data_IF_357560517426
#
_entry.id   IF_357560517426
#
_cell.length_a   1.000
_cell.length_b   1.000
_cell.length_c   1.000
_cell.angle_alpha   90.00
_cell.angle_beta   90.00
_cell.angle_gamma   90.00
#
_symmetry.space_group_name_H-M   'P 1'
#
loop_
_entity.id
_entity.type
_entity.pdbx_description
1 polymer ?
#
# COMPACT_ATOMS: atom_id res chain seq x y z
N UNK A 1 -6.27 30.60 13.75
CA UNK A 1 -6.50 29.85 15.05
C UNK A 1 -7.97 30.11 15.33
N UNK A 2 -8.69 29.98 14.04
CA UNK A 2 -10.69 30.32 14.15
C UNK A 2 -11.09 29.47 13.23
N UNK A 3 -10.79 27.86 13.84
CA UNK A 3 -11.27 26.74 13.02
C UNK A 3 -11.58 25.57 14.10
N UNK A 4 -11.48 25.60 15.02
CA UNK A 4 -11.79 24.79 16.40
C UNK A 4 -12.49 24.99 17.44
N UNK A 5 -14.08 24.59 16.79
CA UNK A 5 -15.27 24.59 17.60
C UNK A 5 -16.07 23.27 17.04
N UNK A 6 -16.22 22.57 18.48
CA UNK A 6 -16.63 21.36 18.16
C UNK A 6 -17.60 20.90 16.85
N UNK A 7 -18.45 22.06 16.69
CA UNK A 7 -19.43 21.89 14.86
C UNK A 7 -18.81 21.90 13.78
N UNK A 8 -17.52 22.89 14.33
CA UNK A 8 -17.00 22.99 12.50
C UNK A 8 -16.01 21.78 12.15
N UNK A 9 -15.35 20.65 13.69
CA UNK A 9 -14.77 19.49 13.50
C UNK A 9 -16.16 18.41 13.14
N UNK A 10 -17.08 18.60 13.93
CA UNK A 10 -18.48 17.76 13.51
C UNK A 10 -18.12 17.89 11.83
N UNK A 11 -18.64 19.21 11.47
CA UNK A 11 -18.96 19.88 10.14
C UNK A 11 -17.75 18.95 8.98
N UNK A 12 -16.32 19.54 9.03
CA UNK A 12 -15.82 18.68 8.52
C UNK A 12 -15.52 16.90 8.59
N UNK A 13 -15.80 16.55 9.49
CA UNK A 13 -15.77 15.27 9.48
C UNK A 13 -16.99 14.56 8.70
N UNK A 14 -18.33 15.19 8.61
CA UNK A 14 -19.41 15.45 7.75
C UNK A 14 -18.71 14.91 6.17
N UNK A 15 -18.48 16.48 6.00
CA UNK A 15 -17.46 16.66 4.61
C UNK A 15 -16.90 15.65 4.06
N UNK A 16 -16.07 15.07 5.02
CA UNK A 16 -14.88 13.86 4.75
C UNK A 16 -15.22 12.96 4.20
N UNK A 17 -16.41 12.46 5.44
CA UNK A 17 -16.95 11.02 5.28
C UNK A 17 -18.06 10.97 3.60
N UNK A 18 -19.14 12.53 3.12
CA UNK A 18 -19.28 12.14 1.92
C UNK A 18 -18.67 12.32 0.70
N UNK A 19 -17.25 12.76 1.00
CA UNK A 19 -16.34 12.71 -0.49
C UNK A 19 -15.97 11.65 -0.63
N UNK A 20 -15.79 10.84 0.65
CA UNK A 20 -15.21 9.30 0.69
C UNK A 20 -16.25 8.28 0.18
N UNK A 21 -17.49 8.93 0.66
CA UNK A 21 -18.93 7.66 -0.28
C UNK A 21 -18.71 8.85 -1.56
N UNK A 22 -18.73 9.37 -1.95
CA UNK A 22 -18.86 9.98 -3.47
C UNK A 22 -17.54 9.04 -4.12
N UNK A 23 -16.78 9.23 -3.90
CA UNK A 23 -15.68 8.44 -4.50
C UNK A 23 -15.74 6.96 -5.32
N UNK A 24 -16.48 6.36 -3.79
CA UNK A 24 -17.03 5.13 -3.93
C UNK A 24 -17.58 4.42 -4.99
N UNK A 25 -18.55 5.35 -5.29
CA UNK A 25 -19.59 5.73 -6.87
C UNK A 25 -18.61 5.41 -7.55
N UNK A 26 -17.41 5.81 -7.91
CA UNK A 26 -16.49 5.24 -9.19
C UNK A 26 -16.21 4.03 -9.28
N UNK A 27 -15.67 3.50 -9.86
CA UNK A 27 -14.67 2.12 -9.87
C UNK A 27 -13.23 2.73 -8.93
N UNK A 28 -13.16 1.60 -7.90
CA UNK A 28 -12.20 1.97 -7.12
C UNK A 28 -11.11 0.44 -7.41
N UNK A 29 -9.63 1.23 -7.13
CA UNK A 29 -8.49 0.15 -7.20
C UNK A 29 -8.95 -0.99 -5.84
N UNK A 30 -8.77 -1.87 -6.92
CA UNK A 30 -8.45 -3.21 -5.79
C UNK A 30 -7.47 -3.52 -4.80
N UNK A 31 -6.32 -2.76 -5.60
CA UNK A 31 -4.91 -2.78 -4.67
C UNK A 31 -4.05 -1.41 -4.69
N UNK A 32 -3.66 -0.74 -3.88
CA UNK A 32 -3.08 0.42 -3.82
C UNK A 32 -1.84 0.56 -3.20
N UNK A 33 -0.83 0.67 -3.78
CA UNK A 33 0.59 0.73 -2.98
C UNK A 33 1.01 2.18 -2.69
N UNK A 34 2.07 2.27 -1.56
CA UNK A 34 2.63 3.64 -0.95
C UNK A 34 4.07 3.61 -1.17
N UNK A 35 4.96 4.10 -1.58
CA UNK A 35 6.46 4.26 -1.63
C UNK A 35 6.33 5.69 -0.14
N UNK A 36 6.97 5.32 0.72
CA UNK A 36 6.43 6.66 2.12
C UNK A 36 7.40 7.36 2.31
N UNK A 37 8.05 8.05 0.78
CA UNK A 37 9.47 8.81 1.01
C UNK A 37 8.99 10.20 1.47
N UNK A 38 9.72 10.84 1.98
CA UNK A 38 9.89 12.34 2.54
C UNK A 38 10.04 12.66 4.25
N UNK A 39 9.99 11.68 4.49
CA UNK A 39 9.84 11.41 6.39
C UNK A 39 11.03 12.64 6.90
N UNK A 40 12.24 12.26 6.27
CA UNK A 40 13.26 12.90 6.65
C UNK A 40 13.85 14.48 6.34
N UNK A 41 13.13 14.69 5.49
CA UNK A 41 13.01 15.96 4.38
C UNK A 41 11.90 16.95 5.27
N UNK A 42 10.87 15.96 5.52
CA UNK A 42 9.93 16.63 6.38
C UNK A 42 10.45 17.07 8.02
N UNK A 43 11.14 16.62 8.53
CA UNK A 43 11.57 16.23 10.22
C UNK A 43 12.62 17.83 10.08
N UNK A 44 13.40 17.69 8.96
CA UNK A 44 14.83 18.74 8.63
C UNK A 44 13.34 20.12 8.27
N UNK A 45 12.60 20.09 7.51
CA UNK A 45 11.98 21.54 7.19
C UNK A 45 11.34 22.07 8.47
N UNK A 46 10.78 21.18 9.31
CA UNK A 46 9.92 21.50 10.59
C UNK A 46 11.19 21.81 11.96
N UNK A 47 12.21 21.60 11.71
CA UNK A 47 13.48 22.02 12.69
C UNK A 47 13.12 20.95 13.77
N UNK A 48 12.56 19.57 13.52
CA UNK A 48 12.50 18.37 14.21
C UNK A 48 13.49 16.83 14.66
N UNK A 49 13.74 16.22 14.94
CA UNK A 49 14.25 14.91 14.88
C UNK A 49 14.11 14.40 13.87
N UNK A 50 14.89 13.42 13.56
CA UNK A 50 14.50 12.63 12.19
C UNK A 50 13.38 11.41 12.68
N UNK A 51 13.54 10.56 14.25
CA UNK A 51 12.91 10.27 14.38
C UNK A 51 10.69 10.36 14.58
N UNK A 52 11.05 11.77 14.90
CA UNK A 52 9.75 12.33 14.71
C UNK A 52 8.43 12.30 13.36
N UNK A 53 9.78 12.98 12.38
CA UNK A 53 9.35 12.58 11.21
C UNK A 53 8.86 11.46 10.39
N UNK A 54 9.44 10.42 11.22
CA UNK A 54 8.79 9.29 11.12
C UNK A 54 7.99 8.93 11.75
N UNK A 55 7.42 9.05 12.95
CA UNK A 55 6.21 9.39 14.01
C UNK A 55 5.01 10.03 12.63
N UNK A 56 5.41 10.93 12.36
CA UNK A 56 4.25 11.25 11.61
C UNK A 56 3.96 10.96 10.20
N UNK A 57 5.12 10.33 9.45
CA UNK A 57 4.61 9.24 8.37
C UNK A 57 3.80 8.45 8.89
N UNK A 58 4.06 7.56 10.11
CA UNK A 58 2.44 7.16 10.62
C UNK A 58 1.75 6.93 10.94
N UNK A 59 1.87 8.46 11.22
CA UNK A 59 -0.05 8.86 11.33
C UNK A 59 -0.26 9.28 9.90
N UNK A 60 0.17 9.29 9.02
CA UNK A 60 -0.09 9.94 7.87
C UNK A 60 -0.55 8.37 7.37
N UNK A 61 0.21 7.11 7.62
CA UNK A 61 -0.27 5.86 7.45
C UNK A 61 -1.57 5.30 7.61
N UNK A 62 -1.55 5.28 8.98
CA UNK A 62 -2.98 5.54 9.26
C UNK A 62 -4.04 6.16 8.92
N UNK A 63 -4.26 6.96 8.90
CA UNK A 63 -4.94 8.21 8.73
C UNK A 63 -5.20 7.76 6.80
N UNK A 64 -4.62 7.36 5.67
CA UNK A 64 -4.50 6.96 4.67
C UNK A 64 -5.37 5.62 4.86
N UNK A 65 -4.89 4.63 5.67
CA UNK A 65 -5.50 3.25 5.51
C UNK A 65 -6.80 3.36 5.76
N UNK A 66 -7.54 3.64 6.74
CA UNK A 66 -8.70 4.66 7.20
C UNK A 66 -9.39 5.21 5.56
N UNK A 67 -8.72 5.83 4.98
CA UNK A 67 -9.52 6.34 3.53
C UNK A 67 -9.59 5.03 3.00
N UNK A 68 -8.62 4.49 2.64
CA UNK A 68 -8.80 3.21 1.14
C UNK A 68 -9.61 2.33 1.69
N UNK A 69 -9.94 1.91 3.04
CA UNK A 69 -10.47 1.03 3.81
C UNK A 69 -12.24 1.56 3.43
N UNK A 70 -12.55 2.66 3.73
CA UNK A 70 -13.58 3.27 3.28
C UNK A 70 -14.42 3.27 1.88
N UNK A 71 -13.04 3.92 1.39
CA UNK A 71 -13.86 3.75 -0.38
C UNK A 71 -13.47 2.20 -1.10
N UNK A 72 -13.38 1.13 -0.11
CA UNK A 72 -13.24 -0.07 -0.48
C UNK A 72 -12.12 -0.87 -1.61
N UNK A 73 -11.17 0.06 -0.89
CA UNK A 73 -9.68 -0.81 -1.73
C UNK A 73 -9.36 -1.98 -0.74
N UNK A 74 -9.42 -3.42 -1.74
CA UNK A 74 -9.39 -4.32 -0.85
C UNK A 74 -7.43 -4.80 -0.41
N UNK A 75 -6.84 -4.08 -0.66
CA UNK A 75 -5.49 -4.33 -0.09
C UNK A 75 -4.28 -3.35 -0.46
N UNK A 76 -3.78 -2.65 0.51
CA UNK A 76 -3.00 -2.06 0.27
C UNK A 76 -1.62 -2.56 1.03
N UNK A 77 -0.27 -1.99 -0.17
CA UNK A 77 0.76 -2.67 0.06
C UNK A 77 1.88 -1.23 0.76
N UNK A 78 2.50 -0.98 1.36
CA UNK A 78 3.03 -0.13 1.65
C UNK A 78 4.46 -0.71 2.28
N UNK A 79 5.70 0.30 1.36
CA UNK A 79 6.90 0.44 1.73
C UNK A 79 7.47 0.97 2.67
N UNK A 80 7.59 0.09 4.13
CA UNK A 80 7.82 0.67 5.15
C UNK A 80 9.47 0.70 5.65
N UNK A 81 10.85 -0.42 5.20
CA UNK A 81 11.74 -0.19 5.54
C UNK A 81 12.46 -1.14 4.43
N UNK A 82 13.03 -0.12 3.50
CA UNK A 82 14.75 -1.21 2.53
C UNK A 82 15.28 -2.01 3.40
N UNK A 83 15.89 -3.12 2.56
CA UNK A 83 17.10 -3.19 3.38
C UNK A 83 18.21 -2.56 3.15
N UNK A 84 18.22 -1.47 2.12
CA UNK A 84 19.06 -0.61 1.71
C UNK A 84 19.15 0.35 2.93
N UNK A 85 18.61 0.49 3.55
CA UNK A 85 18.00 1.02 4.67
C UNK A 85 19.17 0.96 6.23
N UNK A 86 19.43 -0.53 6.21
CA UNK A 86 20.68 -0.85 7.20
C UNK A 86 22.05 0.12 6.67
N UNK A 87 22.13 0.68 5.63
CA UNK A 87 23.04 1.37 6.14
C UNK A 87 23.53 3.15 6.08
N UNK A 88 22.14 3.18 6.97
CA UNK A 88 22.02 4.15 7.67
C UNK A 88 22.48 4.21 8.80
N UNK A 89 22.70 5.37 9.63
CA UNK A 89 23.10 4.80 11.13
C UNK A 89 23.20 4.46 12.19
N UNK A 90 23.50 3.96 13.03
CA UNK A 90 23.29 2.48 13.60
C UNK A 90 21.40 3.05 14.82
N UNK A 91 22.35 4.27 15.00
CA UNK A 91 20.71 4.81 16.11
C UNK A 91 19.30 5.16 15.08
N UNK A 92 19.39 5.48 14.07
CA UNK A 92 18.45 5.67 13.21
C UNK A 92 17.54 4.34 12.59
N UNK A 93 18.32 3.27 12.50
CA UNK A 93 18.10 1.78 12.05
C UNK A 93 17.19 1.20 13.40
N UNK A 94 17.83 1.54 14.81
CA UNK A 94 16.97 0.66 15.60
C UNK A 94 15.91 1.42 16.18
N UNK A 95 15.77 3.19 15.72
CA UNK A 95 14.65 3.89 16.39
C UNK A 95 13.92 3.38 15.35
N UNK A 96 13.88 3.14 13.93
CA UNK A 96 12.98 2.83 13.09
C UNK A 96 12.34 1.26 13.44
N UNK A 97 13.33 0.30 14.15
CA UNK A 97 12.95 -1.03 14.32
C UNK A 97 11.95 -0.73 15.65
N UNK A 98 12.55 0.03 16.80
CA UNK A 98 11.66 0.18 18.13
C UNK A 98 10.16 0.80 17.28
N UNK A 99 9.86 1.81 16.42
CA UNK A 99 8.72 2.52 15.57
C UNK A 99 7.98 1.30 15.35
N UNK A 100 8.53 0.49 14.64
CA UNK A 100 8.18 -0.69 13.88
C UNK A 100 7.30 -1.53 14.55
N UNK A 101 8.39 -2.23 15.73
CA UNK A 101 7.31 -2.50 16.94
C UNK A 101 6.45 -2.06 17.70
N UNK A 102 6.53 -0.69 18.35
CA UNK A 102 5.50 -0.21 18.73
C UNK A 102 4.11 0.37 17.97
N UNK A 103 4.44 0.26 16.67
CA UNK A 103 3.36 0.76 15.99
C UNK A 103 2.72 -0.14 15.28
N UNK A 104 2.69 -1.27 14.61
CA UNK A 104 2.36 -2.81 14.70
C UNK A 104 1.74 -3.48 15.96
N UNK A 105 2.16 -3.08 16.93
CA UNK A 105 1.16 -3.72 18.02
C UNK A 105 0.06 -2.83 18.07
N UNK A 106 0.03 -1.21 17.69
CA UNK A 106 -0.43 -0.64 17.82
C UNK A 106 -1.59 -1.12 16.79
N UNK A 107 -1.50 -0.85 15.78
CA UNK A 107 -2.42 -1.39 14.44
C UNK A 107 -3.38 -2.69 14.42
N UNK A 108 -2.49 -3.68 14.99
CA UNK A 108 -3.12 -5.23 15.33
C UNK A 108 -4.11 -5.22 16.57
N UNK A 109 -3.73 -4.12 17.25
CA UNK A 109 -4.45 -4.54 18.65
C UNK A 109 -6.17 -4.58 18.54
N UNK A 110 -6.75 -5.27 19.54
CA UNK A 110 -8.58 -5.36 19.39
C UNK A 110 -8.92 -3.63 19.43
N UNK A 111 -10.45 -3.69 18.38
CA UNK A 111 -10.64 -2.09 18.57
C UNK A 111 -9.69 -0.83 17.43
N UNK A 112 -8.24 -1.66 17.33
CA UNK A 112 -7.56 -0.96 16.43
C UNK A 112 -8.24 -0.94 15.26
N UNK A 113 -7.45 -0.04 13.81
CA UNK A 113 -7.60 -0.46 12.76
C UNK A 113 -7.84 -1.87 11.29
N UNK A 114 -6.40 -2.72 11.98
CA UNK A 114 -7.21 -3.99 11.59
C UNK A 114 -8.26 -4.82 11.84
N UNK A 115 -8.40 -4.54 12.89
CA UNK A 115 -9.43 -5.29 14.00
C UNK A 115 -10.92 -4.77 13.50
N UNK A 116 -10.60 -3.17 13.30
CA UNK A 116 -12.33 -2.66 12.21
C UNK A 116 -12.28 -2.70 11.80
N UNK A 117 -11.60 -3.00 10.60
CA UNK A 117 -11.55 -3.22 9.00
C UNK A 117 -11.44 -4.82 8.76
N UNK A 118 -11.69 -5.99 9.59
CA UNK A 118 -11.03 -6.76 9.02
C UNK A 118 -9.81 -7.34 8.06
N UNK A 119 -9.17 -6.53 8.44
CA UNK A 119 -7.93 -6.74 7.51
C UNK A 119 -6.23 -7.47 8.10
N UNK A 120 -5.90 -8.46 6.95
CA UNK A 120 -5.00 -9.51 7.46
C UNK A 120 -3.70 -8.50 7.35
N UNK A 121 -2.78 -8.24 8.12
CA UNK A 121 -1.38 -8.03 7.86
C UNK A 121 -0.87 -9.19 7.74
N UNK A 122 0.41 -8.94 6.30
CA UNK A 122 1.20 -10.12 5.75
C UNK A 122 2.65 -8.90 5.94
N UNK A 123 3.87 -9.58 6.17
CA UNK A 123 4.89 -8.86 6.30
C UNK A 123 5.75 -9.49 5.12
N UNK A 124 6.33 -8.77 4.28
CA UNK A 124 6.83 -9.27 3.10
C UNK A 124 7.96 -8.69 3.09
N UNK A 125 9.11 -9.66 2.78
CA UNK A 125 10.50 -9.14 3.05
C UNK A 125 11.55 -9.91 3.68
N UNK A 126 13.15 -9.48 3.70
CA UNK A 126 13.72 -10.51 4.25
C UNK A 126 13.85 -10.65 6.02
N UNK A 127 12.94 -11.71 6.30
CA UNK A 127 12.52 -11.73 7.83
C UNK A 127 13.57 -11.45 8.93
N UNK A 128 14.39 -12.45 8.32
CA UNK A 128 16.19 -13.29 9.17
C UNK A 128 16.68 -11.85 9.06
N UNK A 129 16.99 -10.98 8.39
CA UNK A 129 16.91 -9.05 9.02
C UNK A 129 16.45 -8.19 10.37
N UNK A 130 15.37 -8.91 10.60
CA UNK A 130 14.56 -8.15 11.60
C UNK A 130 15.19 -8.60 12.90
N UNK A 131 15.30 -7.45 14.15
CA UNK A 131 15.61 -7.32 15.23
C UNK A 131 14.91 -8.23 16.04
N UNK A 132 15.32 -9.68 16.85
CA UNK A 132 13.96 -10.46 17.15
C UNK A 132 13.24 -9.95 17.70
N UNK A 133 13.10 -9.27 18.79
CA UNK A 133 11.85 -8.88 19.63
C UNK A 133 11.47 -7.89 18.74
N UNK A 134 11.50 -7.23 17.82
CA UNK A 134 10.67 -6.88 16.67
C UNK A 134 9.80 -7.94 15.47
N UNK A 135 10.57 -9.31 15.47
CA UNK A 135 10.17 -9.96 14.55
C UNK A 135 8.67 -10.59 15.62
N UNK A 136 9.00 -11.05 16.97
CA UNK A 136 7.96 -11.57 17.88
C UNK A 136 6.88 -10.75 17.39
N UNK A 137 7.08 -9.63 17.34
CA UNK A 137 5.29 -8.57 17.26
C UNK A 137 5.02 -8.89 15.91
N UNK A 138 6.30 -8.82 15.15
CA UNK A 138 5.44 -9.47 13.37
C UNK A 138 4.73 -10.72 13.83
N UNK A 139 5.38 -11.47 14.32
CA UNK A 139 4.89 -12.59 14.25
C UNK A 139 3.14 -12.64 15.14
N UNK A 140 3.09 -12.11 16.36
CA UNK A 140 1.91 -11.74 16.56
C UNK A 140 0.98 -10.87 15.96
N UNK A 141 1.29 -9.99 15.59
CA UNK A 141 0.15 -9.24 14.43
C UNK A 141 -0.39 -9.69 13.26
N UNK A 142 0.32 -10.72 12.80
CA UNK A 142 0.17 -11.55 11.57
C UNK A 142 -1.08 -12.76 12.10
N UNK A 143 -0.16 -13.38 13.56
CA UNK A 143 -1.38 -14.18 14.32
C UNK A 143 -2.99 -13.89 14.10
N UNK A 144 -2.75 -12.32 15.38
CA UNK A 144 -4.09 -11.97 15.45
C UNK A 144 -4.35 -11.54 14.39
N UNK A 145 -4.43 -11.44 13.24
CA UNK A 145 -5.22 -10.67 12.25
C UNK A 145 -5.43 -12.11 11.00
N UNK A 146 -4.77 -13.03 11.30
CA UNK A 146 -4.77 -14.57 10.16
C UNK A 146 -6.39 -14.53 9.79
N UNK A 147 -7.43 -14.53 10.77
CA UNK A 147 -8.53 -14.83 10.12
C UNK A 147 -9.51 -13.82 10.17
N UNK A 148 -8.97 -12.90 9.57
CA UNK A 148 -9.71 -11.70 8.65
C UNK A 148 -9.57 -11.60 7.18
N UNK A 149 -10.45 -11.27 6.83
CA UNK A 149 -10.46 -11.79 5.30
C UNK A 149 -11.51 -10.63 4.97
N UNK A 150 -11.53 -9.52 5.15
CA UNK A 150 -12.32 -8.11 4.41
C UNK A 150 -11.55 -7.17 3.74
N UNK A 151 -10.07 -7.39 4.02
CA UNK A 151 -9.02 -6.35 3.70
C UNK A 151 -7.70 -6.66 3.80
N UNK A 152 -6.54 -6.32 3.31
CA UNK A 152 -5.41 -6.73 3.34
C UNK A 152 -4.32 -5.79 3.32
N UNK A 153 -3.13 -5.52 4.67
CA UNK A 153 -2.55 -5.06 4.38
C UNK A 153 -1.16 -5.86 4.21
N UNK A 154 -0.07 -5.14 3.17
CA UNK A 154 1.00 -5.99 3.16
C UNK A 154 1.74 -4.97 3.24
N UNK A 155 2.62 -5.56 4.53
CA UNK A 155 4.06 -3.99 4.57
C UNK A 155 5.60 -4.89 4.31
N UNK A 156 6.25 -3.93 2.86
CA UNK A 156 7.33 -4.67 3.05
C UNK A 156 8.20 -4.16 3.90
N UNK A 157 9.10 -5.12 4.50
CA UNK A 157 9.71 -4.63 5.89
C UNK A 157 10.68 -5.90 6.37
N UNK A 158 11.81 -6.10 6.34
CA UNK A 158 12.72 -4.97 5.01
C UNK A 158 12.98 -5.73 3.88
N UNK A 159 12.21 -5.14 2.82
CA UNK A 159 12.47 -5.11 2.00
C UNK A 159 13.08 -4.87 0.21
N UNK A 160 13.38 -5.42 -0.71
CA UNK A 160 13.89 -4.62 -2.03
C UNK A 160 13.36 -5.64 -2.95
N UNK A 161 12.29 -4.95 -4.31
CA UNK A 161 12.09 -5.82 -5.29
C UNK A 161 13.69 -6.66 -5.93
N UNK A 162 14.41 -6.48 -5.92
CA UNK A 162 16.17 -7.18 -7.02
C UNK A 162 15.81 -8.57 -5.90
N UNK A 163 15.77 -8.36 -4.12
CA UNK A 163 16.62 -9.44 -3.21
C UNK A 163 14.80 -10.31 -3.66
N UNK A 164 13.62 -9.62 -4.09
CA UNK A 164 12.19 -10.47 -4.17
C UNK A 164 12.46 -11.07 -5.57
N UNK A 165 12.78 -10.58 -6.47
CA UNK A 165 12.79 -11.66 -7.46
C UNK A 165 13.89 -12.25 -7.72
N UNK A 166 14.92 -12.42 -6.81
CA UNK A 166 15.75 -13.34 -6.73
C UNK A 166 16.23 -14.34 -5.89
N UNK A 167 15.05 -14.26 -4.61
CA UNK A 167 14.24 -15.27 -4.07
C UNK A 167 13.60 -15.96 -4.98
N UNK A 168 12.34 -15.31 -5.38
CA UNK A 168 11.71 -16.26 -6.14
C UNK A 168 12.27 -17.43 -7.51
N UNK A 169 12.92 -16.57 -8.13
CA UNK A 169 14.10 -17.38 -8.84
C UNK A 169 14.78 -18.33 -8.14
N UNK A 170 15.86 -18.17 -6.89
CA UNK A 170 15.83 -19.27 -6.14
C UNK A 170 15.18 -20.39 -6.05
N UNK A 171 14.23 -20.01 -5.56
CA UNK A 171 13.13 -21.04 -4.78
C UNK A 171 12.32 -21.74 -6.16
N UNK A 172 12.51 -21.20 -7.09
CA UNK A 172 12.04 -22.00 -8.69
C UNK A 172 12.58 -22.91 -9.12
N UNK A 173 13.78 -22.54 -8.65
CA UNK A 173 15.37 -23.52 -9.43
C UNK A 173 15.24 -24.54 -8.57
N UNK A 174 15.28 -24.64 -6.97
CA UNK A 174 15.25 -25.30 -6.00
C UNK A 174 13.85 -26.34 -6.25
N UNK A 175 12.90 -25.66 -6.05
CA UNK A 175 11.52 -26.14 -7.05
C UNK A 175 11.59 -27.43 -7.51
N UNK A 176 12.32 -26.73 -9.07
CA UNK A 176 12.11 -27.61 -10.10
C UNK A 176 13.50 -28.44 -9.80
N UNK A 177 14.47 -28.75 -9.55
CA UNK A 177 15.37 -29.64 -9.17
C UNK A 177 15.22 -30.78 -8.30
N UNK A 178 14.25 -30.27 -7.69
CA UNK A 178 13.76 -31.55 -6.25
C UNK A 178 12.45 -32.19 -7.05
N UNK A 179 12.89 -33.78 -6.57
CA UNK A 179 11.86 -34.96 -7.47
C UNK A 179 10.66 -34.74 -6.42
N UNK A 180 9.32 -35.56 -7.24
CA UNK A 180 9.43 -35.04 -8.71
C UNK A 180 9.58 -34.09 -9.44
N UNK A 181 10.24 -34.00 -10.59
CA UNK A 181 9.92 -32.80 -11.34
C UNK A 181 8.55 -32.33 -12.06
N UNK A 182 7.90 -31.29 -12.09
CA UNK A 182 6.87 -30.62 -12.50
C UNK A 182 6.97 -30.99 -13.85
N UNK A 183 5.49 -31.62 -14.18
CA UNK A 183 5.44 -31.89 -15.72
C UNK A 183 5.08 -30.50 -16.49
N UNK A 184 5.34 -29.36 -16.50
CA UNK A 184 4.77 -28.55 -17.08
C UNK A 184 5.63 -27.34 -16.74
N UNK A 185 5.74 -26.10 -18.19
CA UNK A 185 6.80 -25.00 -17.59
C UNK A 185 6.23 -24.36 -17.17
N UNK A 186 7.23 -23.83 -16.11
CA UNK A 186 6.43 -22.86 -14.89
C UNK A 186 6.63 -20.93 -15.09
N UNK A 187 7.22 -21.06 -16.36
CA UNK A 187 7.67 -19.59 -16.97
C UNK A 187 6.06 -19.14 -17.54
N UNK A 188 5.67 -18.10 -16.99
CA UNK A 188 4.53 -17.24 -17.79
C UNK A 188 4.69 -16.05 -17.30
N UNK A 189 4.87 -14.84 -18.29
CA UNK A 189 4.83 -13.44 -17.93
C UNK A 189 3.31 -13.39 -17.34
N UNK A 190 2.32 -14.08 -17.31
CA UNK A 190 0.88 -13.55 -17.14
C UNK A 190 0.57 -13.86 -15.50
N UNK A 191 1.74 -14.23 -14.72
CA UNK A 191 2.24 -14.74 -13.53
C UNK A 191 2.56 -13.39 -12.42
N UNK A 192 3.55 -13.02 -13.90
CA UNK A 192 4.26 -11.64 -13.36
C UNK A 192 4.01 -10.85 -12.34
N UNK A 193 3.07 -9.92 -13.79
CA UNK A 193 1.95 -8.70 -13.11
C UNK A 193 0.74 -8.39 -14.42
N UNK A 194 -0.24 -7.82 -13.71
CA UNK A 194 -1.38 -6.86 -13.92
C UNK A 194 -1.95 -5.92 -13.44
N UNK A 195 -1.90 -4.58 -14.74
CA UNK A 195 -2.37 -3.69 -14.01
C UNK A 195 -1.34 -2.80 -12.64
N UNK A 196 0.18 -2.92 -12.79
CA UNK A 196 0.74 -1.40 -12.04
C UNK A 196 0.86 -0.53 -12.78
N UNK A 197 0.14 0.77 -12.03
CA UNK A 197 -0.26 2.29 -12.25
C UNK A 197 0.79 3.19 -10.95
N UNK A 198 1.88 3.59 -11.50
CA UNK A 198 2.85 4.17 -10.86
C UNK A 198 2.63 6.03 -10.90
N UNK A 199 2.27 6.54 -10.24
CA UNK A 199 1.92 7.96 -9.98
C UNK A 199 2.94 8.41 -8.94
N UNK A 200 4.05 9.57 -9.50
CA UNK A 200 5.03 10.29 -8.61
C UNK A 200 4.45 11.55 -8.01
N UNK A 201 4.17 11.70 -6.35
CA UNK A 201 3.44 13.01 -5.84
C UNK A 201 4.47 14.01 -5.46
N UNK A 202 4.61 15.10 -5.46
CA UNK A 202 5.56 15.99 -4.92
C UNK A 202 5.18 16.58 -3.27
N UNK A 203 4.49 15.94 -2.89
CA UNK A 203 4.50 16.33 -1.69
C UNK A 203 5.07 15.41 -0.71
N UNK A 204 5.36 15.51 0.52
CA UNK A 204 6.48 14.68 1.57
C UNK A 204 5.06 13.60 2.39
N UNK A 205 5.69 12.45 2.64
CA UNK A 205 4.75 11.49 2.92
C UNK A 205 4.19 11.84 4.28
N UNK A 206 4.29 12.83 5.42
CA UNK A 206 3.94 12.54 6.56
C UNK A 206 2.63 13.93 6.30
N UNK A 207 2.64 14.81 5.14
CA UNK A 207 1.64 16.04 4.53
C UNK A 207 0.75 14.68 3.85
N UNK A 208 0.94 13.94 3.74
CA UNK A 208 0.07 13.29 2.74
C UNK A 208 -0.93 13.02 3.49
N UNK A 209 -2.41 13.28 2.36
CA UNK A 209 -3.59 13.08 3.29
C UNK A 209 -4.77 12.71 2.27
N UNK A 210 -6.08 12.53 2.59
CA UNK A 210 -7.18 12.61 1.50
C UNK A 210 -6.79 13.85 0.22
N UNK A 211 -6.48 15.02 0.42
CA UNK A 211 -6.93 16.22 -0.80
C UNK A 211 -5.49 15.50 -1.57
N UNK A 212 -4.69 15.24 -1.27
CA UNK A 212 -4.15 14.53 -1.86
C UNK A 212 -4.45 13.15 -2.92
N UNK A 213 -5.05 12.32 -2.04
CA UNK A 213 -5.19 11.01 -3.07
C UNK A 213 -6.43 11.21 -3.42
N UNK A 214 -7.55 12.06 -3.26
CA UNK A 214 -8.62 12.45 -4.42
C UNK A 214 -8.35 12.53 -5.92
N UNK A 215 -7.34 13.70 -6.28
CA UNK A 215 -6.91 13.61 -7.66
C UNK A 215 -5.88 12.63 -8.16
N UNK A 216 -5.75 11.27 -7.59
CA UNK A 216 -5.32 10.63 -7.77
C UNK A 216 -6.17 9.75 -7.75
N UNK A 217 -6.73 9.53 -7.04
CA UNK A 217 -8.09 8.90 -7.57
C UNK A 217 -9.18 8.31 -8.54
N UNK A 218 -9.44 10.13 -8.63
CA UNK A 218 -10.16 10.45 -9.72
C UNK A 218 -9.38 10.75 -10.72
N UNK A 219 -8.14 10.15 -11.03
CA UNK A 219 -7.35 10.20 -12.44
C UNK A 219 -7.67 8.94 -12.98
N UNK A 220 -7.32 7.61 -12.01
CA UNK A 220 -6.83 6.87 -12.08
C UNK A 220 -8.94 6.28 -12.69
N UNK A 221 -9.77 6.46 -11.76
CA UNK A 221 -11.09 6.62 -12.25
C UNK A 221 -11.28 6.76 -13.73
N UNK A 222 -11.19 7.97 -14.29
CA UNK A 222 -10.91 8.32 -15.72
C UNK A 222 -10.72 7.57 -16.52
N UNK A 223 -9.12 7.19 -16.41
CA UNK A 223 -9.00 6.30 -17.05
C UNK A 223 -9.27 4.58 -17.67
N UNK A 224 -9.84 3.71 -15.96
CA UNK A 224 -10.57 3.18 -16.19
C UNK A 224 -12.01 3.31 -17.31
N UNK A 225 -12.92 4.17 -16.99
CA UNK A 225 -14.10 5.00 -17.91
C UNK A 225 -13.59 4.81 -19.50
N UNK A 226 -12.30 5.43 -19.63
CA UNK A 226 -11.50 5.55 -20.70
C UNK A 226 -11.35 4.41 -21.67
N UNK A 227 -10.75 3.18 -20.77
CA UNK A 227 -10.51 2.06 -21.37
C UNK A 227 -11.82 0.97 -21.16
N UNK A 228 -12.78 1.20 -20.63
CA UNK A 228 -13.94 0.60 -20.42
C UNK A 228 -14.88 0.98 -22.06
N UNK A 229 -14.30 2.21 -22.43
CA UNK A 229 -15.34 2.79 -23.86
C UNK A 229 -14.43 2.39 -24.98
N UNK A 230 -12.95 1.98 -24.75
CA UNK A 230 -12.39 1.50 -25.42
C UNK A 230 -12.81 0.15 -26.00
N UNK A 231 -12.40 -0.60 -25.03
CA UNK A 231 -12.80 -2.51 -24.85
C UNK A 231 -14.09 -3.00 -25.27
N UNK A 232 -15.24 -1.76 -25.61
CA UNK A 232 -16.40 -1.60 -25.60
C UNK A 232 -16.96 -2.36 -26.91
N UNK A 233 -17.28 -3.46 -26.94
CA UNK A 233 -18.06 -4.03 -28.54
C UNK A 233 -18.42 -3.65 -29.40
N UNK A 234 -19.65 -2.29 -29.15
CA UNK A 234 -20.00 -1.26 -29.90
C UNK A 234 -18.71 -0.44 -31.03
N UNK A 235 -17.83 -0.51 -29.97
CA UNK A 235 -16.44 0.61 -31.13
C UNK A 235 -15.89 -0.72 -31.73
N UNK A 236 -15.75 -1.83 -31.35
CA UNK A 236 -14.97 -2.95 -31.92
C UNK A 236 -15.84 -3.04 -33.48
N UNK A 237 -17.23 -3.09 -33.52
CA UNK A 237 -18.24 -3.84 -34.46
C UNK A 237 -18.08 -2.49 -35.38
N UNK A 238 -17.96 -1.27 -35.20
CA UNK A 238 -17.97 0.01 -35.78
C UNK A 238 -16.61 0.05 -36.32
N UNK A 239 -15.47 -0.37 -35.65
CA UNK A 239 -14.08 -0.27 -36.40
C UNK A 239 -13.77 -1.54 -37.23
N UNK A 240 -14.60 -2.62 -36.94
CA UNK A 240 -14.72 -3.49 -37.81
C UNK A 240 -15.56 -3.61 -39.04
N UNK A 241 -16.49 -2.53 -39.00
CA UNK A 241 -17.56 -2.04 -40.46
C UNK A 241 -16.54 -1.12 -41.44
N UNK A 242 -15.61 -0.19 -40.59
CA UNK A 242 -15.22 0.62 -41.18
C UNK A 242 -14.05 -0.52 -42.53
N UNK A 243 -13.22 -1.05 -41.37
CA UNK A 243 -12.49 -2.21 -42.17
C UNK A 243 -13.30 -2.97 -43.19
N UNK A 244 -14.76 -2.98 -43.60
CA UNK A 244 -15.65 -3.88 -44.48
C UNK A 244 -15.80 -2.75 -45.56
N UNK A 245 -15.40 -1.56 -45.55
CA UNK A 245 -16.05 -1.01 -46.50
C UNK A 245 -14.31 -0.69 -47.47
N UNK A 246 -13.35 -1.70 -47.62
CA UNK A 246 -12.60 -1.20 -49.10
C UNK A 246 -12.97 -2.45 -49.77
N UNK A 247 -13.58 -2.21 -50.97
CA UNK A 247 -13.78 -2.80 -52.37
C UNK A 247 -12.71 -2.10 -53.37
#
# INVERSE_FOLDING_TARGET
MVFSSPPAEWALKQLRELTIGSLRQGPIPQHVAFEMDGNRRYARRHRMETVEGHHHGFEALARILEVCYKCGVKTVTVYAFSIENFNRPKYEVDGLMEMAKVKLEQLARHGDILDRYGARVRVLGQRSLIRPDVMEVVDRAVNMTKDNNLVALNLCFPYTSREEMTTAMRSTVEEYLSPPLPKSNPFSQSRITRNLLTKHLECMWPEFDLKHFIPVLLEWQRRQKQKARETSPLRAERSAKVHRVVA
#
